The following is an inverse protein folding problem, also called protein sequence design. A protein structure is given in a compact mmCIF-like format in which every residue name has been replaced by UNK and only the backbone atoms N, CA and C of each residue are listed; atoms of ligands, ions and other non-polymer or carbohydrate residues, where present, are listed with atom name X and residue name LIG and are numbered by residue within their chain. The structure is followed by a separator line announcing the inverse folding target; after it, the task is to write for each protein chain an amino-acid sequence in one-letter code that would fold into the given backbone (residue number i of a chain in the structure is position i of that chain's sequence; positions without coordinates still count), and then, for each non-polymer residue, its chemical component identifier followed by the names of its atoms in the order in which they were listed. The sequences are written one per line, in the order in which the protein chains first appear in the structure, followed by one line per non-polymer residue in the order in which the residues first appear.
data_IF_902924686383
#
_entry.id   IF_902924686383
#
_cell.length_a   1.000
_cell.length_b   1.000
_cell.length_c   1.000
_cell.angle_alpha   90.00
_cell.angle_beta   90.00
_cell.angle_gamma   90.00
#
_symmetry.space_group_name_H-M   'P 1'
#
loop_
_entity.id
_entity.type
_entity.pdbx_description
1 polymer ?
#
# COMPACT_ATOMS: atom_id res chain seq x y z
N UNK A 1 27.43 3.97 6.86
CA UNK A 1 27.35 4.15 5.98
C UNK A 1 25.81 3.15 5.05
N UNK A 2 24.90 3.53 6.25
CA UNK A 2 23.88 2.19 6.24
C UNK A 2 22.97 2.59 4.93
N UNK A 3 23.21 2.14 3.52
CA UNK A 3 22.57 2.04 3.22
C UNK A 3 21.50 0.64 3.10
N UNK A 4 20.68 0.24 3.96
CA UNK A 4 20.37 -1.28 4.30
C UNK A 4 18.70 -1.15 4.32
N UNK A 5 17.82 -0.02 4.43
CA UNK A 5 16.22 -0.38 4.43
C UNK A 5 15.57 0.66 3.94
N UNK A 6 15.98 1.01 2.30
CA UNK A 6 14.53 1.63 1.57
C UNK A 6 14.66 1.20 0.24
N UNK A 7 13.53 1.10 -0.32
CA UNK A 7 13.56 0.95 -1.78
C UNK A 7 14.03 2.09 -2.18
N UNK A 8 14.51 2.74 -3.52
CA UNK A 8 15.15 3.86 -4.03
C UNK A 8 13.80 4.38 -4.71
N UNK A 9 13.69 5.41 -4.56
CA UNK A 9 12.44 6.14 -5.00
C UNK A 9 11.58 5.64 -6.43
N UNK A 10 12.51 5.61 -7.11
CA UNK A 10 12.12 5.06 -8.76
C UNK A 10 11.07 3.62 -8.52
N UNK A 11 11.61 2.92 -7.61
CA UNK A 11 11.67 1.31 -6.92
C UNK A 11 10.14 1.47 -6.65
N UNK A 12 9.93 2.26 -5.58
CA UNK A 12 8.74 2.66 -4.51
C UNK A 12 7.80 3.23 -5.53
N UNK A 13 7.59 4.13 -6.44
CA UNK A 13 6.99 4.78 -6.76
C UNK A 13 6.02 3.54 -7.92
N UNK A 14 7.29 2.85 -8.71
CA UNK A 14 6.62 1.70 -9.57
C UNK A 14 5.94 0.89 -8.97
N UNK A 15 6.25 0.75 -7.40
CA UNK A 15 5.28 -0.88 -6.58
C UNK A 15 4.26 -0.06 -6.25
N UNK A 16 4.23 1.18 -5.77
CA UNK A 16 2.71 2.01 -5.03
C UNK A 16 2.04 1.90 -6.40
N UNK A 17 2.37 2.11 -7.69
CA UNK A 17 1.16 2.52 -9.16
C UNK A 17 0.78 1.31 -9.42
N UNK A 18 1.79 -0.29 -9.06
CA UNK A 18 1.30 -2.19 -8.83
C UNK A 18 0.50 -2.19 -8.06
N UNK A 19 0.48 -2.00 -7.00
CA UNK A 19 -0.65 -2.15 -5.79
C UNK A 19 -1.97 -1.43 -6.00
N UNK A 20 -1.93 -0.37 -6.35
CA UNK A 20 -2.82 0.90 -6.96
C UNK A 20 -4.18 0.24 -7.72
N UNK A 21 -3.10 0.05 -8.77
CA UNK A 21 -3.72 -1.05 -9.94
C UNK A 21 -4.42 -1.89 -9.81
N UNK A 22 -3.92 -3.08 -8.73
CA UNK A 22 -4.35 -4.15 -8.78
C UNK A 22 -5.22 -4.23 -7.59
N UNK A 23 -5.42 -3.00 -6.96
CA UNK A 23 -6.82 -2.90 -5.95
C UNK A 23 -7.80 -2.15 -6.66
N UNK A 24 -7.96 -1.28 -7.21
CA UNK A 24 -8.57 -0.44 -8.53
C UNK A 24 -9.38 -1.55 -9.24
N UNK A 25 -8.51 -2.65 -9.82
CA UNK A 25 -8.92 -3.65 -10.90
C UNK A 25 -9.90 -4.58 -10.12
N UNK A 26 -9.81 -4.73 -8.40
CA UNK A 26 -10.67 -5.42 -7.71
C UNK A 26 -11.87 -4.86 -7.01
N UNK A 27 -11.83 -3.49 -7.45
CA UNK A 27 -13.22 -2.67 -7.22
C UNK A 27 -12.87 -2.41 -5.38
N UNK A 28 -11.51 -2.22 -4.62
CA UNK A 28 -11.30 -2.46 -3.26
C UNK A 28 -10.61 -0.96 -2.93
N UNK A 29 -10.73 -0.47 -3.76
CA UNK A 29 -10.13 1.39 -3.42
C UNK A 29 -10.51 2.04 -2.04
N UNK A 30 -11.88 1.96 -2.43
CA UNK A 30 -12.01 2.70 -1.15
C UNK A 30 -12.42 2.21 0.25
N UNK A 31 -12.45 0.81 0.68
CA UNK A 31 -12.33 -0.33 1.43
C UNK A 31 -10.21 -0.12 1.49
N UNK A 32 -9.87 -0.27 0.63
CA UNK A 32 -8.30 -0.07 1.09
C UNK A 32 -7.99 1.28 1.32
N UNK A 33 -8.27 2.30 1.11
CA UNK A 33 -7.64 3.79 1.45
C UNK A 33 -8.17 3.93 3.37
N UNK A 34 -9.07 3.30 3.70
CA UNK A 34 -9.66 3.10 5.08
C UNK A 34 -9.11 2.27 5.70
N UNK A 35 -8.83 1.10 5.27
CA UNK A 35 -8.01 -0.06 5.48
C UNK A 35 -6.70 0.57 6.16
N UNK A 36 -5.89 1.29 5.32
CA UNK A 36 -4.61 1.81 5.43
C UNK A 36 -4.82 2.97 6.40
N UNK A 37 -5.78 4.21 6.54
CA UNK A 37 -5.67 5.28 7.10
C UNK A 37 -6.21 4.55 8.72
N UNK A 38 -6.92 3.90 8.67
CA UNK A 38 -6.70 2.90 10.08
C UNK A 38 -5.95 2.15 10.81
N UNK A 39 -5.10 2.08 9.95
CA UNK A 39 -3.14 1.59 9.90
C UNK A 39 -2.40 2.58 11.14
N UNK A 40 -2.64 3.69 10.72
CA UNK A 40 -1.64 4.72 10.78
C UNK A 40 -1.44 4.81 12.60
N UNK A 41 -2.65 4.40 13.79
CA UNK A 41 -2.20 4.40 15.18
C UNK A 41 -0.91 3.04 15.86
N UNK A 42 -0.67 1.98 14.48
CA UNK A 42 0.11 1.00 14.80
C UNK A 42 1.85 1.07 14.06
N UNK A 43 1.54 2.58 12.90
CA UNK A 43 3.09 2.97 12.48
C UNK A 43 4.30 2.73 13.15
N UNK A 44 4.03 3.17 14.62
CA UNK A 44 4.82 3.27 15.49
C UNK A 44 6.04 2.05 15.71
N UNK A 45 5.07 0.92 15.32
CA UNK A 45 5.54 -0.93 15.66
C UNK A 45 6.51 -0.85 13.96
N UNK A 46 6.43 -0.13 13.09
CA UNK A 46 7.25 -0.73 12.37
C UNK A 46 6.96 -1.74 11.50
N UNK A 47 8.06 -2.35 10.87
CA UNK A 47 7.74 -3.71 9.89
C UNK A 47 7.22 -4.67 10.62
N UNK A 48 7.17 -4.69 11.96
CA UNK A 48 6.77 -5.76 12.93
C UNK A 48 4.97 -5.60 12.70
N UNK A 49 4.33 -4.89 12.49
CA UNK A 49 2.85 -4.46 12.19
C UNK A 49 2.64 -5.22 12.04
N UNK A 50 3.21 -5.06 10.02
CA UNK A 50 3.05 -5.75 8.72
C UNK A 50 2.78 -7.52 9.05
N UNK A 51 3.56 -8.30 9.76
CA UNK A 51 3.27 -9.45 10.56
C UNK A 51 1.82 -9.72 10.72
N UNK A 52 1.30 -8.62 11.42
CA UNK A 52 -0.12 -8.98 11.95
C UNK A 52 -1.67 -9.00 10.97
N UNK A 53 -0.97 -7.93 9.56
CA UNK A 53 -1.71 -8.09 9.00
C UNK A 53 -1.61 -9.05 7.61
N UNK A 54 -0.66 -9.65 7.75
CA UNK A 54 -0.12 -10.75 6.30
C UNK A 54 -0.85 -11.55 6.09
N UNK A 55 -1.65 -12.04 6.77
CA UNK A 55 -2.45 -13.11 6.81
C UNK A 55 -4.27 -12.37 6.10
N UNK A 56 -4.78 -11.32 6.01
CA UNK A 56 -5.37 -10.72 5.55
C UNK A 56 -5.04 -9.88 4.12
N UNK A 57 -3.89 -9.39 4.40
CA UNK A 57 -3.07 -9.35 2.82
C UNK A 57 -2.67 -10.52 1.91
N UNK A 58 -2.12 -11.38 2.64
CA UNK A 58 -2.42 -12.64 1.29
C UNK A 58 -3.84 -13.14 0.90
N UNK A 59 -4.57 -13.33 1.54
CA UNK A 59 -6.02 -13.65 1.06
C UNK A 59 -6.78 -11.94 0.19
N UNK A 60 -6.30 -11.08 0.16
CA UNK A 60 -7.15 -9.82 -0.90
C UNK A 60 -5.91 -10.28 -1.87
N UNK A 61 -4.55 -9.80 -1.71
CA UNK A 61 -3.42 -9.94 -2.94
C UNK A 61 -3.18 -11.11 -3.65
N UNK A 62 -2.91 -12.20 -2.79
CA UNK A 62 -2.66 -12.96 -3.59
C UNK A 62 -1.01 -13.39 -2.99
N UNK A 63 -0.41 -14.46 -3.61
CA UNK A 63 0.84 -15.06 -2.74
C UNK A 63 2.29 -14.28 -3.23
N UNK A 64 1.60 -13.36 -4.50
CA UNK A 64 3.00 -12.67 -4.47
C UNK A 64 3.04 -11.17 -3.83
N UNK A 65 3.16 -11.31 -2.71
CA UNK A 65 3.35 -9.74 -1.46
C UNK A 65 4.36 -9.28 -1.16
N UNK A 66 5.35 -9.65 -2.14
CA UNK A 66 6.81 -9.05 -2.43
C UNK A 66 6.87 -7.43 -2.39
N UNK A 67 5.89 -6.93 -3.00
CA UNK A 67 5.93 -5.61 -3.58
C UNK A 67 5.03 -5.12 -2.27
N UNK A 68 3.69 -5.56 -1.96
CA UNK A 68 2.44 -4.43 -1.00
C UNK A 68 3.91 -4.73 0.62
N UNK A 69 4.10 -5.62 0.77
CA UNK A 69 4.46 -6.36 2.03
C UNK A 69 6.28 -5.21 2.45
N UNK A 70 6.54 -4.73 1.10
CA UNK A 70 7.67 -3.45 0.80
C UNK A 70 7.08 -2.23 1.34
N UNK A 71 5.94 -1.96 0.62
CA UNK A 71 5.41 -0.91 0.59
C UNK A 71 4.71 -0.30 1.78
N UNK A 72 4.30 -1.54 2.66
CA UNK A 72 3.81 -1.17 3.98
C UNK A 72 4.49 -1.42 5.06
N UNK A 73 6.12 -1.55 5.06
CA UNK A 73 7.11 -1.88 5.73
C UNK A 73 7.78 -0.32 6.42
N UNK A 74 7.02 0.63 5.59
CA UNK A 74 7.41 1.63 5.78
C UNK A 74 6.11 2.87 5.65
N UNK A 75 6.48 3.96 6.12
CA UNK A 75 5.46 4.88 6.57
C UNK A 75 5.25 5.61 5.13
N UNK A 76 6.32 6.42 4.77
CA UNK A 76 6.17 6.55 3.48
C UNK A 76 5.34 6.14 2.11
N UNK A 77 5.77 4.86 2.22
CA UNK A 77 5.02 3.75 1.21
C UNK A 77 3.23 3.89 1.53
N UNK A 78 2.82 3.68 2.69
CA UNK A 78 1.67 3.40 2.90
C UNK A 78 1.30 4.97 2.56
N UNK A 79 2.04 6.07 2.67
CA UNK A 79 1.08 7.51 2.56
C UNK A 79 1.05 7.66 0.78
N UNK A 80 1.75 7.79 0.17
CA UNK A 80 2.17 7.29 -1.33
C UNK A 80 1.08 6.52 -1.63
N UNK A 81 0.85 5.15 -1.05
CA UNK A 81 -0.47 4.20 -2.18
C UNK A 81 -1.90 4.94 -1.64
N UNK A 82 -1.41 5.63 -0.11
CA UNK A 82 -3.05 6.21 -0.11
C UNK A 82 -3.50 7.50 -0.68
N UNK A 83 -2.48 7.87 -1.13
CA UNK A 83 -2.56 9.34 -2.07
C UNK A 83 -2.94 8.66 -3.77
N UNK A 84 -2.08 8.10 -4.23
CA UNK A 84 -2.28 7.39 -5.53
C UNK A 84 -3.92 6.25 -4.90
N UNK A 85 -4.56 5.33 -4.23
CA UNK A 85 -5.36 5.35 -4.43
C UNK A 85 -6.73 5.90 -4.12
N UNK A 86 -6.52 7.54 -3.35
CA UNK A 86 -7.26 8.71 -3.36
C UNK A 86 -7.45 9.07 -5.37
N UNK A 87 -6.05 9.54 -6.25
CA UNK A 87 -6.31 10.21 -7.05
C UNK A 87 -7.06 8.89 -8.22
N UNK A 88 -7.04 7.77 -8.00
CA UNK A 88 -7.94 6.86 -9.09
C UNK A 88 -8.82 6.95 -8.68
N UNK A 89 -9.68 7.33 -7.40
CA UNK A 89 -10.70 7.30 -6.93
C UNK A 89 -11.29 8.63 -7.61
N UNK A 90 -10.85 9.39 -7.45
CA UNK A 90 -11.24 10.79 -8.50
C UNK A 90 -11.41 10.70 -9.89
N UNK A 91 -10.31 10.34 -10.17
CA UNK A 91 -10.02 9.94 -11.88
C UNK A 91 -11.99 9.32 -12.37
N UNK A 92 -11.95 8.06 -11.44
CA UNK A 92 -13.48 7.23 -12.03
C UNK A 92 -14.67 7.92 -11.52
N UNK A 93 -14.57 8.82 -10.26
CA UNK A 93 -15.91 9.66 -10.09
C UNK A 93 -15.93 11.29 -10.82
N UNK A 94 -15.15 10.97 -11.79
CA UNK A 94 -15.12 12.12 -13.07
C UNK A 94 -15.85 11.78 -14.59
N UNK A 95 -15.92 10.47 -14.60
CA UNK A 95 -16.05 9.61 -15.53
C UNK A 95 -17.21 9.17 -15.72
N UNK A 96 -18.09 9.35 -14.63
CA UNK A 96 -19.24 8.60 -14.29
C UNK A 96 -20.73 9.68 -14.47
#
# INVERSE_FOLDING_TARGET
MTELTGLGDDQRDELVEEVAREIQLRGLTTPAVHFLEASRPYRPLGPHAMLFFDPVLRSIFGGDLAGASALLADDDGIEQLIDRLEELSEEVGWDA
#
